data_IF_448313581365
#
_entry.id   IF_448313581365
#
_cell.length_a   1.000
_cell.length_b   1.000
_cell.length_c   1.000
_cell.angle_alpha   90.00
_cell.angle_beta   90.00
_cell.angle_gamma   90.00
#
_symmetry.space_group_name_H-M   'P 1'
#
loop_
_entity.id
_entity.type
_entity.pdbx_description
1 polymer ?
#
# COMPACT_ATOMS: atom_id res chain seq x y z
N UNK A 1 10.80 -13.91 1.59
CA UNK A 1 11.31 -12.51 2.62
C UNK A 1 10.08 -11.53 3.01
N UNK A 2 10.14 -11.50 3.85
CA UNK A 2 8.65 -10.65 4.17
C UNK A 2 8.75 -9.44 4.90
N UNK A 3 8.35 -8.26 4.24
CA UNK A 3 8.31 -6.62 4.80
C UNK A 3 7.08 -6.74 5.42
N UNK A 4 6.81 -5.95 6.72
CA UNK A 4 5.52 -5.40 7.07
C UNK A 4 6.06 -4.28 7.69
N UNK A 5 4.96 -3.36 6.71
CA UNK A 5 5.17 -1.89 7.22
C UNK A 5 4.12 -1.39 7.23
N UNK A 6 3.84 -0.59 8.90
CA UNK A 6 2.83 -0.20 9.54
C UNK A 6 2.69 1.70 9.66
N UNK A 7 1.79 2.20 9.35
CA UNK A 7 2.64 3.83 9.24
C UNK A 7 1.03 4.55 9.46
N UNK A 8 0.72 5.82 9.80
CA UNK A 8 -0.64 6.35 10.38
C UNK A 8 -0.74 7.20 9.33
N UNK A 9 -1.92 7.25 8.95
CA UNK A 9 -2.82 8.28 7.76
C UNK A 9 -3.07 9.52 8.70
N UNK A 10 -2.94 9.89 9.68
CA UNK A 10 -3.17 10.94 10.32
C UNK A 10 -2.39 12.01 10.10
N UNK A 11 -1.17 11.98 8.89
CA UNK A 11 -1.01 13.36 8.60
C UNK A 11 -0.90 13.46 7.52
N UNK A 12 -1.75 13.40 6.34
CA UNK A 12 -2.26 13.46 5.03
C UNK A 12 -3.29 14.21 5.03
N UNK A 13 -3.52 15.39 5.68
CA UNK A 13 -4.54 15.71 4.73
C UNK A 13 -3.85 17.52 4.12
N UNK A 14 -4.18 17.02 2.99
CA UNK A 14 -4.13 18.15 2.24
C UNK A 14 -5.62 18.49 2.18
N UNK A 15 -5.52 19.65 2.21
CA UNK A 15 -7.29 20.27 2.27
C UNK A 15 -8.50 20.45 1.08
N UNK A 16 -9.36 19.15 1.20
CA UNK A 16 -9.74 18.93 -0.30
C UNK A 16 -11.17 18.02 0.26
N UNK A 17 -12.36 18.10 1.00
CA UNK A 17 -13.21 17.68 0.50
C UNK A 17 -13.87 16.40 1.44
N UNK A 18 -15.48 16.66 2.33
CA UNK A 18 -15.81 15.29 3.08
C UNK A 18 -17.10 14.84 2.49
N UNK A 19 -16.71 13.67 2.10
CA UNK A 19 -17.66 12.53 1.73
C UNK A 19 -17.57 10.86 1.66
N UNK A 20 -17.81 10.90 2.87
CA UNK A 20 -17.86 9.35 3.22
C UNK A 20 -18.90 8.11 2.06
N UNK A 21 -18.42 7.73 1.62
CA UNK A 21 -18.97 6.46 0.59
C UNK A 21 -18.54 5.33 0.13
N UNK A 22 -18.12 4.10 1.15
CA UNK A 22 -18.31 2.97 0.83
C UNK A 22 -17.68 2.10 -0.98
N UNK A 23 -16.42 1.92 -0.98
CA UNK A 23 -15.38 0.68 -1.63
C UNK A 23 -14.14 0.88 -1.48
N UNK A 24 -13.35 -0.68 -1.66
CA UNK A 24 -11.64 -0.20 -1.53
C UNK A 24 -11.14 0.48 -2.83
N UNK A 25 -11.43 2.14 -3.43
CA UNK A 25 -11.12 2.77 -4.34
C UNK A 25 -10.01 3.74 -3.83
N UNK A 26 -8.76 3.19 -4.23
CA UNK A 26 -7.06 3.86 -4.59
C UNK A 26 -7.63 5.36 -4.96
N UNK A 27 -7.89 6.83 -4.13
CA UNK A 27 -7.81 7.87 -4.73
C UNK A 27 -6.44 8.69 -5.28
N UNK A 28 -6.34 8.76 -6.47
CA UNK A 28 -6.21 10.10 -7.19
C UNK A 28 -4.26 9.82 -7.11
N UNK A 29 -3.83 10.59 -6.72
CA UNK A 29 -2.23 10.78 -6.17
C UNK A 29 -1.62 9.79 -5.23
N UNK A 30 -2.21 8.91 -4.28
CA UNK A 30 -1.28 8.13 -3.05
C UNK A 30 -1.57 6.93 -4.12
N UNK A 31 -2.08 6.82 -4.84
CA UNK A 31 -2.64 5.42 -6.38
C UNK A 31 -1.14 5.33 -6.94
N UNK A 32 -0.54 6.20 -7.71
CA UNK A 32 -0.10 5.36 -8.30
C UNK A 32 1.47 5.15 -7.43
N UNK A 33 2.02 5.61 -6.44
CA UNK A 33 2.82 5.09 -5.86
C UNK A 33 2.85 3.55 -5.40
N UNK A 34 1.52 3.41 -5.24
CA UNK A 34 1.23 2.27 -4.58
C UNK A 34 0.82 0.71 -5.87
N UNK A 35 0.70 1.53 -7.21
CA UNK A 35 0.29 1.16 -8.62
C UNK A 35 1.88 0.89 -8.92
N UNK A 36 2.92 1.51 -8.43
CA UNK A 36 4.00 1.46 -8.77
C UNK A 36 5.09 -0.01 -8.39
N UNK A 37 4.44 0.46 -6.93
CA UNK A 37 5.29 -0.53 -5.75
C UNK A 37 4.44 -1.83 -5.84
N UNK A 38 3.40 -2.11 -5.97
CA UNK A 38 2.34 -3.52 -6.38
C UNK A 38 3.22 -3.74 -7.91
N UNK A 39 3.46 -3.01 -8.95
CA UNK A 39 4.17 -3.82 -10.45
C UNK A 39 5.47 -3.77 -10.29
N UNK A 40 6.22 -3.44 -9.21
CA UNK A 40 7.78 -3.58 -8.92
C UNK A 40 8.25 -5.06 -8.54
N UNK A 41 7.12 -5.29 -7.25
CA UNK A 41 7.18 -6.41 -6.46
C UNK A 41 6.52 -7.69 -7.49
N UNK A 42 5.65 -7.27 -8.34
CA UNK A 42 4.98 -8.45 -9.00
C UNK A 42 6.10 -9.02 -9.88
N UNK A 43 6.70 -7.77 -10.63
CA UNK A 43 7.75 -8.22 -11.20
C UNK A 43 9.16 -9.02 -11.08
N UNK A 44 8.89 -9.10 -9.67
CA UNK A 44 9.92 -9.42 -9.10
C UNK A 44 9.53 -11.13 -8.42
N UNK A 45 8.59 -11.71 -8.92
CA UNK A 45 7.44 -12.92 -8.16
C UNK A 45 7.15 -12.53 -7.19
N UNK A 46 6.86 -11.47 -6.29
CA UNK A 46 6.36 -11.78 -4.75
C UNK A 46 5.03 -10.99 -5.18
N UNK A 47 4.81 -10.09 -3.59
CA UNK A 47 3.14 -10.15 -3.86
C UNK A 47 3.08 -9.19 -2.67
N UNK A 48 2.22 -8.11 -3.55
CA UNK A 48 1.69 -7.04 -2.36
C UNK A 48 0.71 -6.50 -2.14
N UNK A 49 0.44 -6.82 -0.73
CA UNK A 49 -0.72 -6.13 -0.06
C UNK A 49 -0.85 -5.32 0.81
N UNK A 50 -2.10 -4.45 0.94
CA UNK A 50 -1.99 -3.44 1.49
C UNK A 50 -3.77 -3.36 2.55
N UNK A 51 -3.82 -3.07 3.32
CA UNK A 51 -5.07 -2.81 3.94
C UNK A 51 -4.91 -1.94 5.10
N UNK A 52 -6.27 -0.84 5.27
CA UNK A 52 -6.53 0.42 5.78
C UNK A 52 -7.26 0.08 6.79
N UNK A 53 -7.06 0.04 8.65
CA UNK A 53 -7.52 0.01 9.38
C UNK A 53 -8.45 1.15 9.79
N UNK A 54 -9.35 0.57 10.41
CA UNK A 54 -10.53 1.85 11.06
C UNK A 54 -9.93 2.82 11.92
N UNK A 55 -8.49 2.71 12.06
CA UNK A 55 -8.35 3.64 13.00
C UNK A 55 -6.92 4.16 12.08
N UNK A 56 -6.91 4.83 10.79
CA UNK A 56 -6.09 5.38 9.90
C UNK A 56 -4.64 4.90 10.29
N UNK A 57 -4.67 3.41 10.27
CA UNK A 57 -3.40 2.71 9.79
C UNK A 57 -3.64 2.17 9.02
N UNK A 58 -2.46 2.03 7.78
CA UNK A 58 -2.10 1.41 7.20
C UNK A 58 -1.09 0.48 7.33
N UNK A 59 -1.61 -0.98 6.67
CA UNK A 59 -0.39 -1.68 6.99
C UNK A 59 -0.15 -2.60 5.71
N UNK A 60 0.80 -2.42 5.00
CA UNK A 60 1.71 -3.07 4.00
C UNK A 60 2.49 -4.67 4.10
N UNK A 61 1.89 -5.45 3.11
CA UNK A 61 2.63 -6.67 3.31
C UNK A 61 3.66 -6.88 1.93
N UNK A 62 4.65 -7.00 1.91
CA UNK A 62 5.64 -7.31 0.64
C UNK A 62 6.32 -8.22 0.65
N UNK A 63 5.93 -9.67 0.24
CA UNK A 63 6.28 -10.76 -0.41
C UNK A 63 7.57 -11.26 -1.27
N UNK A 64 8.22 -11.16 -1.11
CA UNK A 64 9.49 -11.38 -2.51
C UNK A 64 9.99 -12.45 -2.43
N UNK A 65 10.44 -13.44 -3.24
CA UNK A 65 11.06 -14.85 -3.27
C UNK A 65 12.47 -14.70 -3.09
N UNK A 66 13.25 -15.52 -1.89
CA UNK A 66 14.33 -15.80 -1.44
C UNK A 66 15.48 -15.34 -2.62
N UNK A 67 16.63 -14.73 -2.63
CA UNK A 67 17.51 -14.41 -3.76
C UNK A 67 17.93 -15.69 -4.02
N UNK A 68 18.01 -15.73 -5.25
CA UNK A 68 18.52 -17.43 -5.65
C UNK A 68 20.34 -17.82 -5.14
N UNK A 69 20.25 -18.59 -5.42
CA UNK A 69 22.12 -18.86 -5.67
C UNK A 69 22.50 -18.50 -6.18
N UNK A 70 23.39 -17.71 -6.61
CA UNK A 70 23.90 -17.42 -7.80
C UNK A 70 25.17 -18.40 -7.88
#
# INVERSE_FOLDING_TARGET
MRILLRYSLAGGTAPGDPSAGSSPGLLGGENLAAIMAQTIVQSLGGSFTSDTTDSDECVVIIDLPAPGPE
#
